data_IF_440005670363
#
_entry.id   IF_440005670363
#
_cell.length_a   1.000
_cell.length_b   1.000
_cell.length_c   1.000
_cell.angle_alpha   90.00
_cell.angle_beta   90.00
_cell.angle_gamma   90.00
#
_symmetry.space_group_name_H-M   'P 1'
#
loop_
_entity.id
_entity.type
_entity.pdbx_description
1 polymer ?
#
# COMPACT_ATOMS: atom_id res chain seq x y z
N UNK A 1 -23.72 -9.18 8.13
CA UNK A 1 -22.10 -8.56 8.71
C UNK A 1 -21.49 -7.99 8.07
N UNK A 2 -21.38 -6.36 8.69
CA UNK A 2 -19.79 -5.48 8.25
C UNK A 2 -18.87 -5.67 8.11
N UNK A 3 -18.13 -5.33 7.87
CA UNK A 3 -16.74 -5.56 7.58
C UNK A 3 -16.02 -3.89 7.83
N UNK A 4 -15.23 -3.95 8.97
CA UNK A 4 -14.78 -2.41 9.61
C UNK A 4 -13.87 -1.92 8.38
N UNK A 5 -13.86 -0.88 7.92
CA UNK A 5 -12.80 -0.19 7.45
C UNK A 5 -11.21 -0.10 7.84
N UNK A 6 -10.45 -1.07 6.61
CA UNK A 6 -9.22 -2.01 7.07
C UNK A 6 -8.43 -1.53 6.33
N UNK A 7 -6.89 -2.28 6.22
CA UNK A 7 -6.63 -2.41 5.01
C UNK A 7 -6.57 -2.99 4.15
N UNK A 8 -6.52 -3.44 3.18
CA UNK A 8 -7.07 -4.28 2.30
C UNK A 8 -5.75 -5.22 2.02
N UNK A 9 -6.01 -6.37 1.64
CA UNK A 9 -5.47 -7.75 1.41
C UNK A 9 -4.07 -7.17 0.46
N UNK A 10 -3.27 -7.42 1.21
CA UNK A 10 -1.81 -7.58 -0.31
C UNK A 10 -1.87 -8.18 -0.83
N UNK A 11 -1.80 -7.10 -2.11
CA UNK A 11 -1.56 -8.08 -3.65
C UNK A 11 -0.15 -7.43 -4.23
N UNK A 12 0.24 -8.27 -5.56
CA UNK A 12 1.36 -7.89 -6.08
C UNK A 12 1.91 -6.40 -6.27
N UNK A 13 2.83 -6.18 -5.93
CA UNK A 13 3.41 -4.24 -6.40
C UNK A 13 4.35 -4.61 -7.77
N UNK A 14 4.62 -3.73 -8.17
CA UNK A 14 5.66 -3.83 -9.55
C UNK A 14 6.93 -3.58 -8.44
N UNK A 15 7.96 -4.28 -9.27
CA UNK A 15 9.00 -4.72 -8.55
C UNK A 15 9.56 -3.71 -8.83
N UNK A 16 10.29 -2.85 -7.49
CA UNK A 16 11.17 -1.93 -7.82
C UNK A 16 12.43 -1.89 -7.03
N UNK A 17 13.05 -2.91 -7.39
CA UNK A 17 14.65 -2.80 -6.69
C UNK A 17 14.40 -3.95 -6.11
N UNK A 18 14.31 -3.99 -4.73
CA UNK A 18 14.43 -5.29 -3.85
C UNK A 18 12.64 -5.17 -2.95
N UNK A 19 12.43 -5.86 -2.81
CA UNK A 19 10.65 -6.48 -2.47
C UNK A 19 10.81 -5.66 -1.51
N UNK A 20 9.32 -5.14 -1.29
CA UNK A 20 9.23 -5.08 0.53
C UNK A 20 9.01 -6.52 1.86
N UNK A 21 8.91 -6.07 2.94
CA UNK A 21 8.93 -6.75 3.88
C UNK A 21 8.16 -8.02 4.13
N UNK A 22 8.10 -9.34 4.03
CA UNK A 22 6.78 -9.93 3.98
C UNK A 22 6.29 -10.21 2.21
N UNK A 23 7.18 -9.76 1.58
CA UNK A 23 6.94 -10.02 -0.35
C UNK A 23 8.20 -10.83 -0.81
N UNK A 24 8.21 -11.57 -1.74
CA UNK A 24 9.26 -11.79 -2.59
C UNK A 24 9.07 -11.88 -4.17
N UNK A 25 9.95 -11.54 -4.88
CA UNK A 25 10.28 -11.22 -6.09
C UNK A 25 9.81 -12.80 -6.77
N UNK A 26 8.88 -12.16 -8.16
CA UNK A 26 7.97 -13.02 -8.84
C UNK A 26 7.64 -12.41 -10.18
N UNK A 27 9.33 -12.55 -11.14
CA UNK A 27 8.91 -11.52 -12.06
C UNK A 27 9.97 -10.44 -12.22
N UNK A 28 8.43 -9.57 -12.60
CA UNK A 28 8.17 -8.39 -12.46
C UNK A 28 7.69 -7.75 -11.68
N UNK A 29 7.35 -8.54 -10.82
CA UNK A 29 6.65 -8.00 -9.35
C UNK A 29 6.95 -8.51 -8.14
N UNK A 30 6.51 -7.98 -6.89
CA UNK A 30 6.91 -8.11 -5.55
C UNK A 30 5.38 -8.89 -5.21
N UNK A 31 5.32 -10.33 -4.73
CA UNK A 31 3.96 -11.33 -4.70
C UNK A 31 4.22 -11.32 -2.94
N UNK A 32 2.82 -10.75 -2.41
CA UNK A 32 2.54 -10.89 -0.77
C UNK A 32 3.40 -12.90 -0.53
N UNK A 33 4.46 -13.09 0.36
CA UNK A 33 5.27 -14.35 0.66
C UNK A 33 3.76 -15.28 1.87
N UNK A 34 2.64 -14.37 2.46
CA UNK A 34 1.65 -15.32 3.25
C UNK A 34 0.47 -14.23 3.57
N UNK A 35 -0.66 -14.99 3.45
CA UNK A 35 -2.02 -13.95 4.23
C UNK A 35 -1.50 -13.05 4.87
N UNK A 36 -0.37 -12.90 5.70
CA UNK A 36 -0.37 -11.65 7.12
C UNK A 36 0.45 -10.87 6.25
N UNK A 37 1.15 -10.57 5.05
CA UNK A 37 1.82 -9.46 4.21
C UNK A 37 0.87 -8.43 4.43
N UNK A 38 1.54 -7.02 4.48
CA UNK A 38 1.02 -6.06 4.92
C UNK A 38 1.10 -5.24 3.29
N UNK A 39 0.09 -4.37 3.23
CA UNK A 39 -0.49 -4.03 2.04
C UNK A 39 0.47 -2.83 1.72
N UNK A 40 1.46 -2.90 0.74
CA UNK A 40 2.50 -2.12 0.03
C UNK A 40 1.99 -1.13 -1.10
N UNK A 41 2.59 -0.12 -1.38
CA UNK A 41 2.25 0.97 -2.47
C UNK A 41 3.81 1.00 -2.90
N UNK A 42 3.81 1.17 -4.02
CA UNK A 42 4.85 2.21 -4.45
C UNK A 42 5.74 3.52 -3.50
N UNK A 43 6.97 3.54 -3.40
CA UNK A 43 6.82 5.14 -2.35
C UNK A 43 7.94 5.97 -3.92
N UNK A 44 6.06 6.82 -3.94
CA UNK A 44 6.60 8.14 -4.80
C UNK A 44 6.48 9.48 -3.99
N UNK A 45 6.54 10.19 -2.78
CA UNK A 45 6.54 10.33 -2.40
C UNK A 45 6.74 9.87 -0.39
N UNK A 46 6.05 11.32 -0.03
CA UNK A 46 5.87 10.85 1.51
C UNK A 46 4.56 9.71 2.03
N UNK A 47 4.94 8.63 2.47
CA UNK A 47 3.61 7.84 2.85
C UNK A 47 2.59 8.29 3.36
N UNK A 48 1.67 7.69 3.21
CA UNK A 48 0.42 8.49 3.46
C UNK A 48 0.67 7.66 5.03
N UNK A 49 -0.69 8.35 5.75
CA UNK A 49 -0.82 8.64 7.33
C UNK A 49 -1.40 6.68 7.39
N UNK A 50 -0.90 6.17 8.44
CA UNK A 50 -0.95 4.82 8.66
C UNK A 50 -0.15 3.94 7.77
N UNK A 51 1.19 4.54 7.38
CA UNK A 51 2.46 3.92 6.14
C UNK A 51 3.59 4.28 6.57
N UNK A 52 4.38 3.59 6.15
CA UNK A 52 6.15 4.06 6.70
C UNK A 52 6.83 3.61 5.65
N UNK A 53 8.05 4.15 5.19
CA UNK A 53 8.63 4.00 4.28
C UNK A 53 9.41 2.45 4.48
N UNK A 54 9.77 1.84 3.23
CA UNK A 54 10.63 0.33 3.37
C UNK A 54 11.14 0.14 2.15
N UNK A 55 11.89 0.58 1.70
CA UNK A 55 12.76 0.58 0.97
C UNK A 55 12.09 1.65 -0.23
N UNK A 56 11.82 0.86 -1.40
CA UNK A 56 11.28 1.62 -2.84
C UNK A 56 10.01 1.47 -2.19
N UNK A 57 9.05 1.18 -0.98
CA UNK A 57 7.79 0.71 -1.16
C UNK A 57 6.84 1.69 0.34
N UNK A 58 5.53 2.18 0.60
CA UNK A 58 5.18 2.38 1.37
C UNK A 58 4.58 1.10 2.14
N UNK A 59 4.64 1.08 3.72
CA UNK A 59 4.61 -0.61 3.79
C UNK A 59 3.29 -0.30 4.86
N UNK A 60 1.79 -0.45 4.93
CA UNK A 60 1.34 -0.33 6.05
C UNK A 60 1.60 -0.64 7.38
N UNK A 61 1.61 0.09 8.50
CA UNK A 61 2.14 -0.06 10.09
C UNK A 61 1.48 -1.06 10.27
N UNK A 62 -0.06 -0.85 10.16
CA UNK A 62 -0.89 -1.58 11.31
C UNK A 62 -1.94 -2.57 10.34
N UNK A 63 -2.65 -3.43 10.95
CA UNK A 63 -3.94 -3.64 9.97
C UNK A 63 -5.03 -2.80 10.29
N UNK A 64 -4.86 -1.50 10.98
CA UNK A 64 -5.79 -0.44 10.23
C UNK A 64 -5.72 0.56 9.53
N UNK A 65 -4.41 0.70 9.12
CA UNK A 65 -4.14 1.45 8.29
C UNK A 65 -4.93 1.69 6.99
N UNK A 66 -5.86 2.40 6.41
CA UNK A 66 -6.94 3.05 5.54
C UNK A 66 -6.18 2.52 4.03
N UNK A 67 -7.32 1.98 3.26
CA UNK A 67 -6.77 1.55 1.80
C UNK A 67 -6.09 2.73 1.19
N UNK A 68 -4.86 2.61 0.33
CA UNK A 68 -4.18 4.03 -0.23
C UNK A 68 -3.93 3.45 -1.22
N UNK A 69 -3.94 4.38 -2.36
CA UNK A 69 -3.21 4.40 -3.99
C UNK A 69 -2.75 5.45 -4.54
N UNK A 70 -1.76 5.10 -5.42
CA UNK A 70 -1.14 6.26 -5.69
C UNK A 70 -1.76 7.44 -6.52
N UNK A 71 -1.64 8.85 -6.22
CA UNK A 71 -2.93 9.51 -7.07
C UNK A 71 -2.45 9.73 -8.57
N UNK A 72 -3.37 9.71 -9.05
CA UNK A 72 -3.39 9.73 -10.27
C UNK A 72 -4.45 10.85 -11.01
N UNK A 73 -3.90 12.27 -10.82
CA UNK A 73 -4.86 13.62 -11.12
C UNK A 73 -6.23 13.44 -10.20
N UNK A 74 -7.19 13.18 -10.18
CA UNK A 74 -8.17 13.30 -8.76
C UNK A 74 -8.01 12.49 -8.04
N UNK A 75 -8.81 12.58 -6.59
CA UNK A 75 -8.81 11.07 -5.98
C UNK A 75 -10.39 10.98 -6.11
N UNK A 76 -10.56 9.41 -6.69
CA UNK A 76 -11.57 9.17 -6.58
C UNK A 76 -12.58 8.98 -5.39
N UNK A 77 -14.08 8.90 -5.53
CA UNK A 77 -14.65 9.40 -4.65
C UNK A 77 -14.58 8.25 -3.03
N UNK A 78 -14.45 8.52 -2.45
CA UNK A 78 -14.61 8.19 -0.87
C UNK A 78 -13.19 8.48 -0.68
N UNK A 79 -12.33 8.89 -1.04
CA UNK A 79 -10.99 9.11 -0.96
C UNK A 79 -10.59 10.41 -1.07
N UNK A 80 -9.22 10.45 -0.29
CA UNK A 80 -9.32 11.97 -0.06
C UNK A 80 -7.35 12.13 -0.28
N UNK A 81 -6.82 13.46 -1.18
CA UNK A 81 -5.66 13.87 -1.05
C UNK A 81 -4.80 13.51 0.15
N UNK A 82 -4.03 12.47 0.41
CA UNK A 82 -2.94 12.47 1.23
C UNK A 82 -1.46 12.39 0.54
N UNK A 83 -0.21 13.87 0.27
CA UNK A 83 0.60 13.80 -0.66
C UNK A 83 0.13 13.67 -1.84
N UNK A 84 1.07 12.24 -2.54
CA UNK A 84 1.22 12.01 -3.75
C UNK A 84 0.11 10.86 -3.63
N UNK A 85 -0.54 10.91 -2.59
CA UNK A 85 -1.48 9.39 -2.44
C UNK A 85 -2.49 9.73 -2.30
N UNK A 86 -4.07 9.36 -2.06
CA UNK A 86 -5.16 8.81 -1.88
C UNK A 86 -5.85 8.37 -0.95
N UNK A 87 -5.90 8.52 -0.16
CA UNK A 87 -6.09 7.73 1.18
C UNK A 87 -7.55 7.86 1.22
N UNK A 88 -8.53 6.74 1.66
CA UNK A 88 -9.42 6.21 1.88
C UNK A 88 -10.23 7.09 2.66
N UNK A 89 -11.22 7.54 3.00
CA UNK A 89 -12.02 8.05 4.08
C UNK A 89 -12.62 7.32 4.96
#
# INVERSE_FOLDING_TARGET
MSVAAQTPAAQPVAKQGACPSGYHSSGNYCTPSSANARFALPHVGSCPSGYHTSGAYCLASSGGAKAAIVKSGSCPSGYHTSGAYCLRN
#
